data_IF_027081584527
#
_entry.id   IF_027081584527
#
_cell.length_a   1.000
_cell.length_b   1.000
_cell.length_c   1.000
_cell.angle_alpha   90.00
_cell.angle_beta   90.00
_cell.angle_gamma   90.00
#
_symmetry.space_group_name_H-M   'P 1'
#
loop_
_entity.id
_entity.type
_entity.pdbx_description
1 polymer ?
#
# COMPACT_ATOMS: atom_id res chain seq x y z
N UNK A 1 13.50 -23.30 -11.20
CA UNK A 1 13.08 -22.78 -12.28
C UNK A 1 13.87 -22.92 -13.66
N UNK A 2 13.13 -23.81 -14.72
CA UNK A 2 13.66 -24.70 -15.51
C UNK A 2 13.98 -24.46 -16.73
N UNK A 3 15.35 -24.91 -17.47
CA UNK A 3 15.59 -24.37 -19.17
C UNK A 3 14.74 -24.52 -20.22
N UNK A 4 13.84 -25.41 -19.67
CA UNK A 4 13.17 -26.05 -20.79
C UNK A 4 11.76 -25.02 -21.29
N UNK A 5 11.25 -24.51 -19.57
CA UNK A 5 10.14 -23.58 -19.67
C UNK A 5 10.80 -22.15 -20.35
N UNK A 6 11.76 -21.75 -20.14
CA UNK A 6 12.35 -20.64 -21.03
C UNK A 6 12.00 -20.76 -22.48
N UNK A 7 12.81 -22.08 -22.85
CA UNK A 7 12.78 -22.54 -24.01
C UNK A 7 11.40 -22.28 -24.62
N UNK A 8 10.45 -23.00 -24.18
CA UNK A 8 9.23 -23.21 -24.75
C UNK A 8 8.48 -22.03 -24.75
N UNK A 9 8.85 -20.72 -23.02
CA UNK A 9 7.69 -19.15 -23.43
C UNK A 9 8.72 -18.43 -24.74
N UNK A 10 9.73 -18.83 -25.05
CA UNK A 10 11.10 -17.59 -25.90
C UNK A 10 9.94 -18.19 -26.67
N UNK A 11 10.03 -19.54 -27.61
CA UNK A 11 9.47 -19.71 -28.74
C UNK A 11 8.03 -19.45 -28.82
N UNK A 12 7.05 -19.47 -28.00
CA UNK A 12 5.63 -18.85 -28.04
C UNK A 12 5.67 -17.65 -28.30
N UNK A 13 6.48 -16.45 -27.13
CA UNK A 13 6.42 -15.17 -27.50
C UNK A 13 7.10 -14.98 -28.74
N UNK A 14 8.24 -15.53 -29.73
CA UNK A 14 8.91 -15.51 -30.71
C UNK A 14 7.54 -15.31 -32.14
N UNK A 15 7.11 -16.83 -31.82
CA UNK A 15 5.91 -17.24 -32.83
C UNK A 15 4.77 -16.66 -32.90
N UNK A 16 4.71 -15.11 -31.72
CA UNK A 16 3.22 -14.71 -31.85
C UNK A 16 3.19 -13.30 -32.19
N UNK A 17 2.67 -13.07 -33.65
CA UNK A 17 2.82 -12.01 -34.31
C UNK A 17 2.70 -10.66 -33.83
N UNK A 18 1.31 -10.70 -32.84
CA UNK A 18 1.05 -9.89 -31.92
C UNK A 18 1.90 -9.40 -30.86
N UNK A 19 3.24 -9.74 -30.50
CA UNK A 19 4.43 -9.24 -29.84
C UNK A 19 5.25 -8.98 -30.80
N UNK A 20 5.72 -9.23 -31.39
CA UNK A 20 6.39 -8.54 -32.83
C UNK A 20 6.16 -7.22 -33.17
N UNK A 21 4.67 -6.88 -33.51
CA UNK A 21 4.31 -5.57 -34.17
C UNK A 21 4.87 -4.63 -32.85
N UNK A 22 4.04 -5.57 -31.54
CA UNK A 22 4.19 -3.92 -30.74
C UNK A 22 5.33 -3.87 -30.08
N UNK A 23 6.52 -5.06 -30.77
CA UNK A 23 7.63 -4.41 -30.53
C UNK A 23 8.18 -3.33 -31.66
N UNK A 24 7.80 -3.76 -32.82
CA UNK A 24 7.47 -2.55 -33.76
C UNK A 24 7.76 -1.15 -33.68
N UNK A 25 6.41 -1.26 -33.12
CA UNK A 25 5.28 -0.19 -32.81
C UNK A 25 6.05 0.76 -31.80
N UNK A 26 6.28 -0.17 -30.34
CA UNK A 26 7.50 0.75 -29.89
C UNK A 26 8.70 1.02 -30.11
N UNK A 27 9.37 0.64 -30.64
CA UNK A 27 10.74 0.65 -31.47
C UNK A 27 10.39 1.78 -32.17
N UNK A 28 9.53 1.93 -32.84
CA UNK A 28 9.30 3.22 -33.54
C UNK A 28 8.97 4.68 -32.77
N UNK A 29 8.73 4.90 -31.68
CA UNK A 29 8.19 5.76 -30.48
C UNK A 29 9.32 5.98 -29.87
N UNK A 30 10.30 4.96 -29.70
CA UNK A 30 11.23 4.65 -28.81
C UNK A 30 12.55 5.82 -29.84
N UNK A 31 12.29 5.78 -31.04
CA UNK A 31 13.24 6.22 -32.35
C UNK A 31 12.56 7.84 -32.34
N UNK A 32 11.23 7.63 -32.45
CA UNK A 32 10.48 9.30 -32.49
C UNK A 32 10.78 10.40 -31.63
N UNK A 33 11.67 10.43 -31.30
CA UNK A 33 11.92 11.32 -29.97
C UNK A 33 12.99 12.52 -30.50
N UNK A 34 13.14 13.91 -30.21
CA UNK A 34 13.60 14.63 -30.89
C UNK A 34 14.81 14.71 -30.41
N UNK A 35 15.46 13.84 -29.36
CA UNK A 35 17.12 13.58 -28.46
C UNK A 35 17.46 12.41 -28.46
N UNK A 36 18.50 12.38 -29.38
CA UNK A 36 19.27 10.71 -29.22
C UNK A 36 19.56 10.52 -28.17
N UNK A 37 19.06 9.32 -27.72
CA UNK A 37 19.01 8.52 -26.42
C UNK A 37 20.21 9.05 -26.08
N UNK A 38 21.73 8.74 -26.96
CA UNK A 38 23.06 8.36 -26.62
C UNK A 38 23.43 9.82 -25.64
N UNK A 39 23.02 10.99 -26.41
CA UNK A 39 22.96 12.79 -25.68
C UNK A 39 22.33 12.50 -24.33
N UNK A 40 21.46 12.04 -24.52
CA UNK A 40 20.72 11.81 -22.98
C UNK A 40 21.28 11.34 -22.04
N UNK A 41 21.90 10.06 -21.89
CA UNK A 41 22.32 9.24 -21.55
C UNK A 41 24.08 9.77 -21.21
N UNK A 42 24.48 10.44 -21.75
CA UNK A 42 25.47 11.04 -21.54
C UNK A 42 25.56 12.67 -20.92
N UNK A 43 24.00 12.97 -21.03
CA UNK A 43 24.14 14.71 -20.44
C UNK A 43 23.78 13.54 -18.69
N UNK A 44 23.00 12.65 -18.58
CA UNK A 44 22.56 12.29 -17.37
C UNK A 44 23.81 12.01 -16.30
N UNK A 45 24.67 11.28 -17.10
CA UNK A 45 26.05 10.52 -16.96
C UNK A 45 26.81 11.82 -16.31
N UNK A 46 27.26 12.64 -17.18
CA UNK A 46 27.57 14.14 -16.65
C UNK A 46 27.75 14.59 -15.57
N UNK A 47 25.50 14.70 -15.58
CA UNK A 47 24.95 15.17 -14.26
C UNK A 47 25.19 14.30 -12.88
N UNK A 48 25.11 13.22 -12.99
CA UNK A 48 25.54 12.62 -11.91
C UNK A 48 27.34 12.49 -11.48
N UNK A 49 27.93 12.48 -12.58
CA UNK A 49 29.42 13.11 -12.24
C UNK A 49 29.64 14.38 -11.56
N UNK A 50 29.44 15.61 -12.15
CA UNK A 50 28.76 17.08 -11.68
C UNK A 50 28.78 17.08 -10.58
N UNK A 51 27.26 16.49 -9.98
CA UNK A 51 27.19 16.54 -8.57
C UNK A 51 27.32 15.54 -7.74
N UNK A 52 28.56 14.43 -7.96
CA UNK A 52 29.29 14.09 -7.20
C UNK A 52 28.37 12.79 -6.40
N UNK A 53 27.53 11.93 -7.09
CA UNK A 53 26.18 11.39 -6.51
C UNK A 53 25.13 11.96 -6.41
N UNK A 54 24.56 12.63 -7.30
CA UNK A 54 22.95 13.15 -6.85
C UNK A 54 22.47 12.85 -6.20
N UNK A 55 22.54 13.46 -4.32
CA UNK A 55 22.21 13.09 -3.00
C UNK A 55 20.80 13.16 -3.53
N UNK A 56 20.15 14.32 -4.17
CA UNK A 56 18.97 13.95 -4.36
C UNK A 56 18.05 13.45 -5.65
N UNK A 57 18.58 12.44 -6.46
CA UNK A 57 18.14 11.40 -7.27
C UNK A 57 18.55 10.14 -6.16
N UNK A 58 19.56 9.62 -5.39
CA UNK A 58 19.29 8.74 -4.47
C UNK A 58 18.33 8.40 -3.65
N UNK A 59 17.46 7.39 -3.84
CA UNK A 59 15.96 8.19 -3.26
C UNK A 59 16.37 7.64 -1.35
N UNK A 60 15.68 8.72 -1.14
CA UNK A 60 15.87 8.86 0.64
C UNK A 60 14.20 7.80 1.07
N UNK A 61 14.41 6.61 0.18
CA UNK A 61 13.29 5.60 0.50
C UNK A 61 13.87 4.44 1.08
N UNK A 62 15.63 4.79 1.00
CA UNK A 62 16.38 3.50 2.16
C UNK A 62 17.02 3.97 3.36
N UNK A 63 16.99 5.35 3.28
CA UNK A 63 17.12 6.00 4.76
C UNK A 63 15.65 6.33 5.70
N UNK A 64 14.85 6.44 4.82
CA UNK A 64 13.27 6.63 5.52
C UNK A 64 13.08 5.69 6.84
N UNK A 65 13.66 5.81 8.03
CA UNK A 65 13.21 5.51 9.35
C UNK A 65 12.07 4.08 8.98
N UNK A 66 12.29 3.35 9.54
CA UNK A 66 11.23 2.01 9.83
C UNK A 66 10.08 2.89 10.05
N UNK A 67 10.10 3.44 10.93
CA UNK A 67 9.13 4.39 11.19
C UNK A 67 7.85 5.20 10.43
N UNK A 68 8.64 5.49 9.24
CA UNK A 68 7.92 5.93 7.94
C UNK A 68 6.92 5.11 7.07
N UNK A 69 7.78 3.99 7.07
CA UNK A 69 6.82 2.92 6.41
C UNK A 69 6.03 2.36 7.06
N UNK A 70 6.02 2.12 8.20
CA UNK A 70 5.19 2.12 8.81
C UNK A 70 4.20 2.60 9.64
N UNK A 71 4.07 4.06 9.35
CA UNK A 71 3.10 4.93 10.17
C UNK A 71 2.99 4.85 11.01
N UNK A 72 3.16 4.86 12.36
CA UNK A 72 2.65 4.12 13.79
C UNK A 72 2.08 5.04 14.07
N UNK A 73 2.21 6.15 13.46
CA UNK A 73 1.13 7.05 14.04
C UNK A 73 -0.42 6.72 13.76
N UNK A 74 -0.80 6.73 12.39
CA UNK A 74 -1.92 5.73 12.11
C UNK A 74 -2.24 4.48 12.62
N UNK A 75 -1.19 3.77 13.18
CA UNK A 75 -1.31 2.29 13.69
C UNK A 75 -1.63 2.25 15.19
N UNK A 76 -1.02 3.43 15.66
CA UNK A 76 -1.64 4.23 17.08
C UNK A 76 -3.22 4.56 17.09
N UNK A 77 -3.16 5.71 16.10
CA UNK A 77 -4.29 6.20 16.50
C UNK A 77 -5.46 5.11 15.96
N UNK A 78 -5.05 4.04 15.05
CA UNK A 78 -6.53 3.12 15.08
C UNK A 78 -6.36 2.33 15.86
N UNK A 79 -5.37 1.80 17.13
CA UNK A 79 -5.58 1.05 18.11
C UNK A 79 -6.19 1.76 19.29
N UNK A 80 -5.59 3.31 19.34
CA UNK A 80 -6.72 3.63 20.17
C UNK A 80 -8.09 3.52 19.73
N UNK A 81 -8.88 4.37 18.75
CA UNK A 81 -9.71 4.27 18.17
C UNK A 81 -10.49 2.51 18.40
N UNK A 82 -10.08 1.42 18.17
CA UNK A 82 -10.61 0.25 18.40
C UNK A 82 -11.06 0.32 20.23
N UNK A 83 -9.75 0.16 20.42
CA UNK A 83 -9.77 0.44 22.46
C UNK A 83 -11.10 1.15 22.60
N UNK A 84 -11.08 2.76 22.20
CA UNK A 84 -12.39 3.45 22.80
C UNK A 84 -13.33 3.11 21.89
N UNK A 85 -14.25 2.18 21.34
CA UNK A 85 -15.12 1.70 20.86
C UNK A 85 -15.16 0.34 21.84
N UNK A 86 -14.43 -0.15 22.12
CA UNK A 86 -14.65 -1.51 22.76
C UNK A 86 -15.25 -1.35 23.97
N UNK A 87 -14.29 0.06 24.50
CA UNK A 87 -14.40 0.02 25.69
C UNK A 87 -16.07 1.02 26.10
N UNK A 88 -16.20 1.69 24.96
CA UNK A 88 -17.68 2.45 24.88
C UNK A 88 -18.93 1.58 24.69
N UNK A 89 -18.65 0.01 24.21
CA UNK A 89 -19.48 -1.14 24.13
C UNK A 89 -19.71 -1.74 25.26
N UNK A 90 -18.06 -1.64 26.11
CA UNK A 90 -18.44 -2.70 27.15
C UNK A 90 -19.55 -1.19 28.24
N UNK A 91 -19.31 -0.04 28.66
CA UNK A 91 -20.07 0.61 29.43
C UNK A 91 -21.26 0.84 28.62
N UNK A 92 -21.82 0.56 27.31
CA UNK A 92 -23.14 0.64 26.91
C UNK A 92 -23.52 -0.52 27.49
N UNK A 93 -23.02 -2.03 27.41
CA UNK A 93 -23.78 -2.79 27.77
C UNK A 93 -24.05 -2.84 29.06
N UNK A 94 -23.01 -2.64 29.78
CA UNK A 94 -22.68 -2.76 31.24
C UNK A 94 -24.27 -2.10 31.99
N UNK A 95 -24.27 -0.65 30.90
CA UNK A 95 -25.55 0.10 31.51
C UNK A 95 -26.81 -0.43 31.17
N UNK A 96 -26.75 -1.25 29.84
CA UNK A 96 -28.51 -1.68 29.54
C UNK A 96 -28.59 -2.36 30.46
N UNK A 97 -27.72 -3.41 30.59
CA UNK A 97 -27.63 -4.62 31.95
C UNK A 97 -28.60 -4.09 33.36
N UNK A 98 -27.66 -2.84 33.88
CA UNK A 98 -27.90 -2.16 35.02
C UNK A 98 -29.51 -2.09 34.75
N UNK A 99 -29.81 -1.31 34.09
CA UNK A 99 -31.22 -0.86 33.47
C UNK A 99 -32.59 -1.62 33.44
N UNK A 100 -32.09 -2.43 32.56
CA UNK A 100 -32.92 -3.99 32.87
C UNK A 100 -33.19 -4.74 33.95
N UNK A 101 -32.20 -4.90 34.79
CA UNK A 101 -31.80 -5.96 36.36
C UNK A 101 -32.44 -4.69 37.22
N UNK A 102 -32.53 -3.63 36.82
CA UNK A 102 -32.78 -2.40 37.70
C UNK A 102 -34.41 -1.92 37.96
N UNK A 103 -34.64 -2.26 36.54
CA UNK A 103 -36.12 -2.47 36.36
C UNK A 103 -36.94 -3.57 36.78
N UNK A 104 -36.50 -4.77 37.10
CA UNK A 104 -37.38 -6.02 37.48
C UNK A 104 -37.74 -6.13 38.48
N UNK A 105 -36.52 -5.39 39.64
CA UNK A 105 -36.52 -5.45 41.08
C UNK A 105 -37.41 -4.61 41.48
N UNK A 106 -38.11 -3.18 41.11
CA UNK A 106 -38.82 -2.42 41.17
C UNK A 106 -40.37 -3.21 40.55
N UNK A 107 -40.53 -4.00 39.63
CA UNK A 107 -42.03 -4.47 39.52
C UNK A 107 -42.23 -5.27 40.06
N UNK A 108 -41.64 -5.99 40.99
CA UNK A 108 -41.84 -6.99 41.96
C UNK A 108 -41.91 -6.81 43.22
N UNK A 109 -41.89 -5.37 43.57
CA UNK A 109 -42.33 -4.75 44.93
C UNK A 109 -43.50 -3.93 44.55
N UNK A 110 -44.05 -3.65 43.32
CA UNK A 110 -45.54 -2.97 43.06
C UNK A 110 -46.74 -4.02 43.02
N UNK A 111 -46.04 -5.44 42.80
CA UNK A 111 -47.31 -6.32 42.13
C UNK A 111 -47.60 -6.83 44.33
N UNK A 112 -46.52 -6.46 44.99
CA UNK A 112 -47.07 -7.08 46.72
C UNK A 112 -48.39 -6.39 47.02
N UNK A 113 -48.30 -5.18 46.47
CA UNK A 113 -49.09 -4.10 47.51
C UNK A 113 -50.17 -3.64 46.90
N UNK A 114 -51.12 -4.31 45.22
CA UNK A 114 -52.44 -4.31 45.26
C UNK A 114 -53.08 -5.56 45.60
#
# INVERSE_FOLDING_TARGET
VTEDSLGGTLSKMLSTDSYRERVKELSKIFRDRSRDPVDEAVYWTEYVMRYKGATHLRSASRDLNFFQYHCIDVGAFLLVAIVSVLWVLKICTLRLIRKCFGKSAQKEGNKKTN
#
